data_IF_974648543167
#
_entry.id   IF_974648543167
#
_cell.length_a   1.000
_cell.length_b   1.000
_cell.length_c   1.000
_cell.angle_alpha   90.00
_cell.angle_beta   90.00
_cell.angle_gamma   90.00
#
_symmetry.space_group_name_H-M   'P 1'
#
loop_
_entity.id
_entity.type
_entity.pdbx_description
1 polymer ?
#
# COMPACT_ATOMS: atom_id res chain seq x y z
N UNK A 1 18.26 -12.93 22.13
CA UNK A 1 17.82 -11.95 20.72
C UNK A 1 16.25 -11.06 21.79
N UNK A 2 15.41 -11.83 21.79
CA UNK A 2 13.93 -10.59 21.99
C UNK A 2 14.17 -10.36 23.50
N UNK A 3 15.41 -10.50 24.65
CA UNK A 3 15.62 -10.05 25.41
C UNK A 3 16.37 -8.83 25.92
N UNK A 4 16.97 -7.74 24.27
CA UNK A 4 17.86 -7.25 24.19
C UNK A 4 17.32 -5.87 24.01
N UNK A 5 17.43 -4.56 25.26
CA UNK A 5 16.58 -3.27 24.70
C UNK A 5 17.03 -3.13 23.41
N UNK A 6 15.57 -2.74 23.13
CA UNK A 6 15.56 -2.22 21.42
C UNK A 6 15.47 -3.45 20.19
N UNK A 7 15.12 -4.15 20.61
CA UNK A 7 15.33 -5.61 19.64
C UNK A 7 13.78 -5.20 19.24
N UNK A 8 13.02 -5.33 20.17
CA UNK A 8 11.43 -5.36 20.06
C UNK A 8 10.87 -4.25 18.92
N UNK A 9 11.60 -2.84 19.07
CA UNK A 9 11.41 -1.91 18.24
C UNK A 9 12.19 -2.05 16.49
N UNK A 10 12.97 -2.34 16.87
CA UNK A 10 13.78 -3.08 15.39
C UNK A 10 13.25 -4.19 15.11
N UNK A 11 12.47 -4.96 15.38
CA UNK A 11 12.02 -6.25 14.77
C UNK A 11 10.52 -5.71 14.20
N UNK A 12 9.74 -4.74 15.08
CA UNK A 12 8.18 -4.53 14.42
C UNK A 12 8.62 -3.77 13.31
N UNK A 13 9.73 -2.80 13.51
CA UNK A 13 9.87 -1.24 12.60
C UNK A 13 10.13 -2.60 11.13
N UNK A 14 10.56 -3.42 11.25
CA UNK A 14 11.38 -3.90 9.47
C UNK A 14 10.21 -4.87 9.35
N UNK A 15 9.15 -5.75 10.20
CA UNK A 15 8.04 -5.80 9.85
C UNK A 15 6.71 -5.11 9.32
N UNK A 16 6.36 -3.90 10.11
CA UNK A 16 6.02 -3.16 9.31
C UNK A 16 6.65 -1.94 7.86
N UNK A 17 7.56 -2.24 7.16
CA UNK A 17 8.97 -1.96 6.29
C UNK A 17 8.09 -3.05 5.22
N UNK A 18 8.43 -4.26 5.50
CA UNK A 18 7.78 -5.02 4.66
C UNK A 18 7.00 -5.58 4.15
N UNK A 19 5.66 -5.05 4.98
CA UNK A 19 4.24 -5.01 5.34
C UNK A 19 4.01 -4.37 4.14
N UNK A 20 4.27 -2.77 4.43
CA UNK A 20 4.09 -1.89 3.27
C UNK A 20 4.73 -1.85 1.81
N UNK A 21 5.80 -2.51 1.96
CA UNK A 21 6.33 -2.87 0.34
C UNK A 21 5.24 -4.01 -0.01
N UNK A 22 5.35 -4.97 0.34
CA UNK A 22 4.41 -6.20 -0.48
C UNK A 22 2.95 -5.60 -0.20
N UNK A 23 2.42 -4.98 0.50
CA UNK A 23 1.08 -4.26 0.42
C UNK A 23 1.05 -3.69 -1.16
N UNK A 24 2.03 -2.54 -1.20
CA UNK A 24 2.32 -1.94 -2.56
C UNK A 24 2.19 -2.71 -3.78
N UNK A 25 3.16 -3.41 -3.86
CA UNK A 25 3.51 -4.66 -4.80
C UNK A 25 2.22 -5.30 -5.17
N UNK A 26 1.67 -5.65 -4.40
CA UNK A 26 0.16 -6.26 -4.11
C UNK A 26 -0.77 -5.49 -4.97
N UNK A 27 -1.04 -4.44 -4.66
CA UNK A 27 -1.89 -3.28 -4.98
C UNK A 27 -1.04 -2.98 -6.60
N UNK A 28 0.26 -2.94 -6.97
CA UNK A 28 -0.20 -2.87 -8.50
C UNK A 28 -0.28 -3.86 -9.51
N UNK A 29 0.59 -5.39 -8.69
CA UNK A 29 0.54 -6.69 -9.49
C UNK A 29 -1.36 -6.77 -9.82
N UNK A 30 -2.37 -6.87 -8.88
CA UNK A 30 -3.59 -6.35 -8.96
C UNK A 30 -4.05 -5.60 -9.45
N UNK A 31 -4.00 -4.33 -9.69
CA UNK A 31 -4.09 -3.49 -10.99
C UNK A 31 -3.44 -3.58 -12.28
N UNK A 32 -2.48 -3.70 -12.61
CA UNK A 32 -2.21 -3.82 -14.50
C UNK A 32 -1.43 -4.92 -14.42
N UNK A 33 -1.34 -6.11 -13.38
CA UNK A 33 -0.68 -7.07 -13.41
C UNK A 33 -1.97 -8.35 -14.61
N UNK A 34 -1.41 -9.67 -14.52
CA UNK A 34 -2.55 -10.90 -15.35
C UNK A 34 -3.59 -11.10 -14.49
N UNK A 35 -3.61 -11.22 -13.18
CA UNK A 35 -4.42 -11.55 -12.21
C UNK A 35 -5.24 -10.61 -11.26
N UNK A 36 -5.87 -9.86 -12.33
CA UNK A 36 -6.77 -8.75 -11.77
C UNK A 36 -7.43 -9.45 -10.74
N UNK A 37 -7.78 -8.02 -9.94
CA UNK A 37 -9.12 -8.20 -8.95
C UNK A 37 -10.46 -7.78 -9.61
N UNK A 38 -11.80 -9.00 -8.99
CA UNK A 38 -13.24 -8.18 -9.57
C UNK A 38 -13.87 -6.87 -8.68
N UNK A 39 -12.97 -6.66 -7.83
CA UNK A 39 -13.12 -5.46 -6.78
C UNK A 39 -12.98 -4.22 -7.79
N UNK A 40 -11.77 -3.89 -8.27
CA UNK A 40 -11.45 -3.01 -9.71
C UNK A 40 -12.08 -3.44 -10.93
N UNK A 41 -12.40 -4.76 -11.40
CA UNK A 41 -12.58 -5.01 -13.18
C UNK A 41 -14.26 -4.97 -12.86
N UNK A 42 -14.31 -5.15 -12.19
CA UNK A 42 -16.32 -5.18 -12.34
C UNK A 42 -17.04 -3.79 -12.11
N UNK A 43 -16.20 -2.49 -11.83
CA UNK A 43 -16.72 -1.44 -11.64
C UNK A 43 -17.06 -1.05 -13.22
N UNK A 44 -18.27 -0.76 -13.44
CA UNK A 44 -18.92 -0.47 -14.73
C UNK A 44 -18.32 0.79 -15.14
N UNK A 45 -18.47 1.72 -14.72
CA UNK A 45 -18.20 3.34 -14.94
C UNK A 45 -16.95 3.44 -15.07
N UNK A 46 -16.15 3.25 -15.84
CA UNK A 46 -14.80 3.42 -16.77
C UNK A 46 -14.48 4.34 -16.18
N UNK A 47 -14.78 6.13 -15.71
CA UNK A 47 -13.98 7.03 -14.72
C UNK A 47 -13.94 6.77 -13.63
N UNK A 48 -14.97 6.07 -13.01
CA UNK A 48 -14.59 5.21 -11.48
C UNK A 48 -13.26 4.51 -11.51
N UNK A 49 -13.73 3.79 -12.32
CA UNK A 49 -12.54 2.12 -12.62
C UNK A 49 -11.46 2.76 -12.67
N UNK A 50 -10.99 3.83 -13.43
CA UNK A 50 -9.74 4.33 -13.76
C UNK A 50 -9.52 5.36 -12.50
N UNK A 51 -10.59 5.93 -11.86
CA UNK A 51 -9.93 6.22 -10.65
C UNK A 51 -9.86 5.41 -10.06
N UNK A 52 -10.02 4.58 -9.49
CA UNK A 52 -9.72 3.44 -8.21
C UNK A 52 -8.47 2.76 -8.79
N UNK A 53 -8.14 2.68 -10.14
CA UNK A 53 -6.63 2.07 -10.59
C UNK A 53 -5.93 3.26 -10.24
N UNK A 54 -6.22 4.25 -10.19
CA UNK A 54 -5.07 5.18 -10.11
C UNK A 54 -4.89 5.43 -8.89
N UNK A 55 -5.85 5.69 -7.88
CA UNK A 55 -5.26 5.45 -6.41
C UNK A 55 -4.37 4.01 -6.23
N UNK A 56 -5.19 2.94 -6.67
CA UNK A 56 -3.86 1.98 -6.05
C UNK A 56 -2.57 1.86 -6.59
N UNK A 57 -2.44 2.77 -7.84
CA UNK A 57 -0.89 2.65 -8.43
C UNK A 57 -0.62 3.94 -7.36
N UNK A 58 -1.05 5.11 -7.02
CA UNK A 58 -0.26 6.04 -6.53
C UNK A 58 -0.11 5.65 -5.01
N UNK A 59 -0.84 5.01 -4.83
CA UNK A 59 -0.66 4.53 -3.04
C UNK A 59 0.03 3.57 -3.00
N UNK A 60 0.10 2.51 -3.76
CA UNK A 60 1.38 1.61 -4.08
C UNK A 60 2.78 2.11 -3.99
N UNK A 61 2.61 3.32 -4.68
CA UNK A 61 4.34 3.90 -5.07
C UNK A 61 4.70 4.23 -3.95
N UNK A 62 3.92 4.98 -3.40
CA UNK A 62 4.52 5.49 -1.71
C UNK A 62 4.30 4.18 -0.86
N UNK A 63 3.83 3.06 -0.88
CA UNK A 63 4.11 2.53 0.23
C UNK A 63 5.28 1.24 -0.19
N UNK A 64 5.70 1.69 -1.10
CA UNK A 64 6.95 1.32 -1.80
C UNK A 64 8.38 1.85 -1.66
N UNK A 65 8.07 3.07 -1.67
CA UNK A 65 9.27 3.97 -1.72
C UNK A 65 9.55 4.34 -0.72
N UNK A 66 9.03 4.69 0.63
CA UNK A 66 8.73 5.34 1.59
C UNK A 66 8.15 4.02 2.69
N UNK A 67 8.24 3.13 2.16
CA UNK A 67 8.21 1.87 3.32
C UNK A 67 8.72 1.96 4.56
N UNK A 68 9.51 2.98 5.12
CA UNK A 68 9.74 2.55 6.66
C UNK A 68 9.42 4.31 6.85
N UNK A 69 8.71 4.96 6.57
CA UNK A 69 8.06 5.82 7.44
C UNK A 69 6.56 5.11 7.74
N UNK A 70 5.79 3.72 7.34
CA UNK A 70 4.64 3.13 7.86
C UNK A 70 4.71 2.45 8.84
N UNK A 71 4.60 2.99 10.10
CA UNK A 71 4.78 2.50 11.78
C UNK A 71 3.20 1.87 11.71
N UNK A 72 2.39 2.31 11.53
CA UNK A 72 0.85 2.06 12.01
C UNK A 72 0.08 2.52 11.27
N UNK A 73 -1.47 2.42 11.72
CA UNK A 73 -2.53 1.74 10.91
C UNK A 73 -2.80 3.51 9.96
N UNK A 74 -2.63 4.95 10.74
CA UNK A 74 -2.78 5.94 10.38
C UNK A 74 -2.18 6.01 9.26
N UNK A 75 -0.43 6.11 9.25
CA UNK A 75 0.44 5.98 7.99
C UNK A 75 -0.68 5.53 6.73
N UNK A 76 -1.27 4.34 7.03
CA UNK A 76 -1.56 3.86 5.28
C UNK A 76 -2.75 4.28 4.99
N UNK A 77 -3.38 4.85 6.21
CA UNK A 77 -4.63 5.38 6.04
C UNK A 77 -5.00 7.02 5.28
N UNK A 78 -3.64 7.68 5.50
CA UNK A 78 -3.52 9.06 5.33
C UNK A 78 -2.79 8.84 3.88
N UNK A 79 -1.70 8.01 3.46
CA UNK A 79 -1.21 7.76 2.01
C UNK A 79 -2.33 7.48 1.33
N UNK A 80 -3.60 6.79 1.32
CA UNK A 80 -4.86 6.48 0.86
C UNK A 80 -5.48 7.40 0.42
N UNK A 81 -5.85 8.45 1.61
CA UNK A 81 -6.24 9.47 1.24
C UNK A 81 -5.64 10.68 0.45
N UNK A 82 -3.97 10.66 0.61
CA UNK A 82 -3.23 11.24 -0.39
C UNK A 82 -3.15 11.24 -1.84
N UNK A 83 -3.57 10.08 -2.18
CA UNK A 83 -3.24 9.20 -3.23
C UNK A 83 -4.80 9.30 -3.54
N UNK A 84 -6.17 9.06 -3.19
CA UNK A 84 -7.16 9.82 -3.71
C UNK A 84 -7.84 11.45 -3.99
N UNK A 85 -6.67 12.33 -3.61
CA UNK A 85 -6.76 13.73 -4.09
C UNK A 85 -5.69 13.99 -4.94
N UNK A 86 -5.30 12.74 -5.54
CA UNK A 86 -4.33 13.10 -6.42
C UNK A 86 -4.55 12.26 -8.12
N UNK A 87 -5.35 11.52 -7.88
CA UNK A 87 -6.39 10.26 -8.73
C UNK A 87 -7.03 11.07 -9.64
#
# INVERSE_FOLDING_TARGET
MAKTPGFKEWYLSSIMADTAAYAGTELIRRTVGMAQVKDVTTIADEDKRAFAERVNILCAKDYIMNRTAFLKGEDFVAAVKAASAKA
#
